data_IF_618390079192
#
_entry.id   IF_618390079192
#
_cell.length_a   1.000
_cell.length_b   1.000
_cell.length_c   1.000
_cell.angle_alpha   90.00
_cell.angle_beta   90.00
_cell.angle_gamma   90.00
#
_symmetry.space_group_name_H-M   'P 1'
#
loop_
_entity.id
_entity.type
_entity.pdbx_description
1 polymer ?
#
# COMPACT_ATOMS: atom_id res chain seq x y z
N UNK A 1 -28.89 10.52 8.34
CA UNK A 1 -27.16 9.25 8.22
C UNK A 1 -25.90 9.58 7.94
N UNK A 2 -25.24 9.63 9.18
CA UNK A 2 -24.20 10.03 9.03
C UNK A 2 -23.08 9.01 8.31
N UNK A 3 -22.79 9.56 7.24
CA UNK A 3 -21.88 8.61 6.31
C UNK A 3 -20.66 9.43 7.24
N UNK A 4 -19.49 8.76 8.31
CA UNK A 4 -18.42 8.90 8.75
C UNK A 4 -17.66 8.36 6.89
N UNK A 5 -17.32 9.43 6.65
CA UNK A 5 -16.17 8.94 5.62
C UNK A 5 -14.99 8.95 6.78
N UNK A 6 -14.25 8.33 7.30
CA UNK A 6 -13.17 8.40 7.62
C UNK A 6 -12.50 9.32 6.67
N UNK A 7 -11.24 10.27 6.61
CA UNK A 7 -10.73 10.89 5.88
C UNK A 7 -9.65 10.12 5.20
N UNK A 8 -8.69 10.16 3.90
CA UNK A 8 -8.31 9.00 3.64
C UNK A 8 -6.88 8.69 4.47
N UNK A 9 -6.60 10.12 5.38
CA UNK A 9 -5.66 10.44 5.97
C UNK A 9 -5.30 9.42 7.25
N UNK A 10 -6.67 9.63 7.44
CA UNK A 10 -7.10 8.57 8.54
C UNK A 10 -6.57 7.06 8.43
N UNK A 11 -7.43 6.57 7.58
CA UNK A 11 -7.14 5.34 6.93
C UNK A 11 -5.94 5.23 6.78
N UNK A 12 -4.99 5.81 5.74
CA UNK A 12 -3.55 5.62 6.09
C UNK A 12 -2.76 5.40 7.48
N UNK A 13 -2.94 6.61 8.45
CA UNK A 13 -2.43 6.42 9.25
C UNK A 13 -2.52 4.71 10.13
N UNK A 14 -4.25 4.46 10.41
CA UNK A 14 -4.57 3.09 10.54
C UNK A 14 -3.65 1.95 9.75
N UNK A 15 -3.88 1.90 8.66
CA UNK A 15 -2.63 0.91 7.81
C UNK A 15 -1.43 0.62 8.36
N UNK A 16 -1.01 2.05 8.76
CA UNK A 16 0.44 1.56 9.01
C UNK A 16 0.23 1.46 10.52
N UNK A 17 -0.53 1.92 11.92
CA UNK A 17 -0.71 1.08 12.78
C UNK A 17 -0.70 -0.40 12.63
N UNK A 18 -2.10 -0.55 11.89
CA UNK A 18 -1.77 -2.33 11.98
C UNK A 18 -0.68 -2.62 11.31
N UNK A 19 -0.01 -2.34 10.50
CA UNK A 19 1.25 -2.83 10.09
C UNK A 19 2.59 -2.37 11.61
N UNK A 20 2.27 -2.17 12.10
CA UNK A 20 3.36 -2.07 13.10
C UNK A 20 2.91 -3.07 14.06
N UNK A 21 1.89 -3.51 14.24
CA UNK A 21 1.33 -4.68 15.17
C UNK A 21 1.47 -5.84 13.99
N UNK A 22 2.24 -5.95 13.41
CA UNK A 22 2.34 -7.01 12.18
C UNK A 22 1.24 -7.24 11.65
N UNK A 23 -0.07 -6.91 11.23
CA UNK A 23 -1.34 -7.30 11.11
C UNK A 23 -1.38 -7.17 9.63
N UNK A 24 -0.46 -7.62 8.58
CA UNK A 24 -0.10 -6.61 7.12
C UNK A 24 -1.68 -7.18 6.70
N UNK A 25 -2.76 -8.58 6.97
CA UNK A 25 -3.32 -8.70 5.78
C UNK A 25 -4.84 -7.37 6.30
N UNK A 26 -4.64 -7.08 7.50
CA UNK A 26 -5.34 -5.91 7.72
C UNK A 26 -5.25 -4.47 7.39
N UNK A 27 -3.97 -4.60 7.68
CA UNK A 27 -3.27 -3.21 6.87
C UNK A 27 -3.48 -2.86 5.21
N UNK A 28 -3.45 -4.26 4.81
CA UNK A 28 -3.41 -4.26 2.63
C UNK A 28 -5.12 -4.19 2.87
N UNK A 29 -6.14 -4.87 3.82
CA UNK A 29 -7.54 -5.17 3.02
C UNK A 29 -7.57 -3.83 3.73
N UNK A 30 -7.84 -2.97 4.59
CA UNK A 30 -7.93 -1.29 5.07
C UNK A 30 -7.93 -0.65 4.13
N UNK A 31 -6.57 -0.65 3.16
CA UNK A 31 -6.20 0.14 1.99
C UNK A 31 -7.24 -0.26 0.79
N UNK A 32 -7.19 -1.33 0.64
CA UNK A 32 -8.13 -2.06 -0.65
C UNK A 32 -9.61 -1.30 -0.76
N UNK A 33 -10.12 -1.58 0.58
CA UNK A 33 -11.42 -1.26 0.86
C UNK A 33 -11.57 0.32 0.47
N UNK A 34 -10.68 1.11 0.91
CA UNK A 34 -10.81 2.32 0.45
C UNK A 34 -10.13 3.15 -0.86
N UNK A 35 -9.39 2.41 -1.17
CA UNK A 35 -8.59 2.83 -2.38
C UNK A 35 -9.17 4.09 -3.27
N UNK A 36 -10.29 3.02 -3.56
CA UNK A 36 -11.21 4.03 -4.88
C UNK A 36 -11.64 5.16 -4.08
N UNK A 37 -11.81 5.99 -2.70
CA UNK A 37 -12.28 7.01 -2.68
C UNK A 37 -10.73 7.86 -2.27
N UNK A 38 -9.97 7.55 -2.71
CA UNK A 38 -8.40 8.45 -2.21
C UNK A 38 -7.89 9.16 -3.42
N UNK A 39 -7.82 9.65 -3.46
CA UNK A 39 -7.04 10.98 -4.57
C UNK A 39 -6.01 11.48 -5.09
N UNK A 40 -5.05 11.12 -5.94
CA UNK A 40 -3.50 11.70 -6.07
C UNK A 40 -2.54 11.83 -5.19
N UNK A 41 -2.40 12.07 -4.32
CA UNK A 41 -1.14 12.02 -3.13
C UNK A 41 -1.89 10.87 -1.90
N UNK A 42 -3.06 11.46 -1.74
CA UNK A 42 -3.56 10.37 -1.09
C UNK A 42 -3.76 8.96 -1.11
N UNK A 43 -3.83 8.56 -2.19
CA UNK A 43 -3.64 7.48 -3.10
C UNK A 43 -2.78 6.80 -3.21
N UNK A 44 -1.74 7.74 -3.52
CA UNK A 44 -0.10 7.15 -3.86
C UNK A 44 0.27 6.54 -2.10
N UNK A 45 0.28 7.68 -1.41
CA UNK A 45 0.28 7.10 -0.41
C UNK A 45 -0.16 5.89 0.74
N UNK A 46 -1.54 5.67 0.07
CA UNK A 46 -2.55 4.41 0.85
C UNK A 46 -2.11 2.74 0.28
N UNK A 47 -1.68 3.20 -1.27
CA UNK A 47 -1.03 2.08 -2.14
C UNK A 47 0.15 1.69 -1.43
N UNK A 48 1.22 3.03 -0.64
CA UNK A 48 2.16 2.73 -0.20
C UNK A 48 1.97 2.06 1.06
N UNK A 49 1.38 2.22 1.84
CA UNK A 49 0.78 1.46 3.00
C UNK A 49 0.32 -0.01 2.61
N UNK A 50 -0.38 -0.01 1.80
CA UNK A 50 -0.86 -1.44 1.30
C UNK A 50 0.89 -2.44 0.44
N UNK A 51 1.62 -1.82 0.12
CA UNK A 51 2.60 -2.29 -0.66
C UNK A 51 3.83 -3.02 0.83
N UNK A 52 3.82 -1.89 1.64
CA UNK A 52 4.50 -2.29 2.34
C UNK A 52 4.19 -3.25 3.80
N UNK A 53 2.61 -3.57 3.43
CA UNK A 53 2.25 -4.37 4.67
C UNK A 53 1.95 -5.83 3.97
N UNK A 54 1.96 -5.64 2.43
CA UNK A 54 2.02 -6.55 1.37
C UNK A 54 3.57 -7.48 1.63
N UNK A 55 4.29 -6.74 1.19
CA UNK A 55 5.75 -7.35 1.29
C UNK A 55 5.99 -7.57 2.62
N UNK A 56 6.07 -6.91 3.77
CA UNK A 56 6.47 -7.46 5.14
C UNK A 56 5.46 -8.64 5.11
N UNK A 57 4.51 -8.81 5.07
CA UNK A 57 3.37 -10.26 4.84
C UNK A 57 4.05 -11.16 4.06
N UNK A 58 4.65 -11.19 3.14
CA UNK A 58 5.14 -12.19 2.33
C UNK A 58 4.31 -12.53 1.20
N UNK A 59 3.49 -11.47 0.77
CA UNK A 59 2.25 -10.84 -0.49
C UNK A 59 3.27 -10.58 -1.33
N UNK A 60 4.45 -11.51 -1.70
CA UNK A 60 4.97 -10.45 -3.09
C UNK A 60 4.11 -10.21 -3.96
N UNK A 61 2.96 -10.98 -4.81
CA UNK A 61 2.39 -10.99 -5.81
C UNK A 61 1.73 -9.46 -5.59
N UNK A 62 0.93 -9.37 -4.86
CA UNK A 62 0.05 -8.31 -4.18
C UNK A 62 1.29 -6.98 -4.30
N UNK A 63 2.47 -7.12 -3.32
CA UNK A 63 3.42 -5.89 -3.16
C UNK A 63 3.56 -5.46 -4.67
N UNK A 64 4.27 -6.44 -5.35
CA UNK A 64 4.15 -6.30 -7.43
C UNK A 64 3.06 -5.44 -7.97
N UNK A 65 2.04 -5.83 -7.64
CA UNK A 65 0.67 -5.17 -8.12
C UNK A 65 0.56 -3.61 -7.98
N UNK A 66 0.56 -3.71 -6.69
CA UNK A 66 0.59 -2.42 -5.89
C UNK A 66 1.84 -1.03 -6.40
N UNK A 67 2.99 -1.82 -6.65
CA UNK A 67 3.71 -1.27 -7.02
C UNK A 67 4.07 -0.76 -8.14
N UNK A 68 3.83 -1.79 -9.18
CA UNK A 68 3.79 -1.12 -10.52
C UNK A 68 2.61 0.12 -11.00
N UNK A 69 1.25 -0.43 -9.61
CA UNK A 69 -0.04 0.78 -9.95
C UNK A 69 1.28 2.59 -8.92
N UNK A 70 1.94 2.21 -8.27
CA UNK A 70 2.28 3.65 -7.74
C UNK A 70 3.40 3.81 -8.64
N UNK A 71 4.01 3.57 -9.15
CA UNK A 71 4.71 3.33 -10.48
C UNK A 71 4.64 4.33 -11.35
N UNK A 72 3.20 3.75 -11.75
CA UNK A 72 2.32 4.31 -12.86
C UNK A 72 1.91 6.26 -12.74
N UNK A 73 1.71 6.25 -11.27
CA UNK A 73 1.46 7.60 -10.68
C UNK A 73 2.66 8.31 -10.43
N UNK A 74 3.46 7.90 -9.53
CA UNK A 74 4.40 8.53 -8.87
C UNK A 74 6.00 7.48 -9.18
N UNK A 75 6.98 7.51 -10.34
CA UNK A 75 7.44 7.13 -10.60
C UNK A 75 9.34 7.12 -10.06
N UNK A 76 8.88 8.55 -9.07
CA UNK A 76 9.97 8.73 -8.36
C UNK A 76 10.32 7.60 -7.04
N UNK A 77 9.22 7.02 -6.56
CA UNK A 77 9.55 6.44 -5.30
C UNK A 77 10.58 5.61 -4.97
N UNK A 78 11.88 5.96 -4.55
CA UNK A 78 12.57 5.24 -4.31
C UNK A 78 12.82 3.50 -3.97
N UNK A 79 11.79 3.44 -3.25
CA UNK A 79 11.55 2.30 -2.37
C UNK A 79 10.79 1.09 -3.51
N UNK A 80 9.84 1.27 -3.72
CA UNK A 80 8.88 0.97 -5.68
C UNK A 80 10.20 0.77 -6.27
N UNK A 81 11.05 1.68 -7.01
CA UNK A 81 11.69 1.63 -7.43
C UNK A 81 12.86 0.38 -7.57
N UNK A 82 13.14 0.47 -6.78
CA UNK A 82 14.38 -0.85 -5.80
C UNK A 82 13.27 -2.20 -5.85
N UNK A 83 12.22 -1.93 -5.22
CA UNK A 83 11.60 -3.69 -5.77
C UNK A 83 11.56 -4.10 -6.68
N UNK A 84 10.62 -2.93 -7.60
CA UNK A 84 10.72 -3.76 -9.05
C UNK A 84 11.53 -3.83 -9.79
N UNK A 85 13.26 -3.30 -9.51
CA UNK A 85 14.22 -3.84 -10.00
C UNK A 85 14.97 -4.75 -9.52
N UNK A 86 14.81 -5.34 -8.49
CA UNK A 86 15.01 -6.98 -7.69
C UNK A 86 14.84 -8.00 -8.63
N UNK A 87 13.75 -7.61 -9.12
CA UNK A 87 13.12 -9.23 -9.88
C UNK A 87 12.69 -10.45 -9.43
N UNK A 88 12.17 -10.86 -10.25
CA UNK A 88 11.52 -12.00 -9.41
C UNK A 88 12.70 -13.06 -8.89
N UNK A 89 13.62 -13.06 -9.64
CA UNK A 89 14.65 -14.08 -8.92
C UNK A 89 15.32 -14.05 -8.23
N UNK A 90 15.33 -13.33 -6.86
CA UNK A 90 16.17 -13.25 -5.70
C UNK A 90 15.42 -13.75 -4.47
N UNK A 91 14.00 -14.38 -4.43
CA UNK A 91 13.70 -14.93 -3.67
C UNK A 91 13.62 -16.75 -3.32
N UNK A 92 14.63 -16.70 -3.47
CA UNK A 92 15.33 -18.02 -3.09
C UNK A 92 15.76 -18.45 -1.63
#
# INVERSE_FOLDING_TARGET
MAHHHSMPKELIIQAAALRHIQDYVGALNLIEANIESFDGADRVQGRLQGFYAAREGGLLEKARTLALQIAEEDPGIPSVRAFLSEGPDRAG
#
